data_IF_357445918869
#
_entry.id   IF_357445918869
#
_cell.length_a   1.000
_cell.length_b   1.000
_cell.length_c   1.000
_cell.angle_alpha   90.00
_cell.angle_beta   90.00
_cell.angle_gamma   90.00
#
_symmetry.space_group_name_H-M   'P 1'
#
loop_
_entity.id
_entity.type
_entity.pdbx_description
1 polymer ?
#
# COMPACT_ATOMS: atom_id res chain seq x y z
N UNK A 1 -16.95 -29.28 2.32
CA UNK A 1 -16.99 -28.37 2.04
C UNK A 1 -15.77 -27.81 0.71
N UNK A 2 -15.95 -27.16 0.07
CA UNK A 2 -15.35 -26.90 -0.94
C UNK A 2 -14.69 -25.89 -0.98
N UNK A 3 -13.04 -26.07 -0.53
CA UNK A 3 -12.24 -25.16 -0.02
C UNK A 3 -11.44 -24.66 -1.32
N UNK A 4 -12.63 -23.88 -2.33
CA UNK A 4 -11.96 -22.65 -3.04
C UNK A 4 -10.98 -22.41 -2.77
N UNK A 5 -9.69 -22.23 -3.51
CA UNK A 5 -8.49 -21.27 -3.13
C UNK A 5 -9.43 -19.88 -3.66
N UNK A 6 -9.20 -19.42 -2.34
CA UNK A 6 -9.74 -17.89 -2.89
C UNK A 6 -8.75 -17.10 -3.95
N UNK A 7 -8.93 -16.52 -4.68
CA UNK A 7 -8.11 -15.50 -5.98
C UNK A 7 -7.21 -14.51 -4.98
N UNK A 8 -5.94 -14.68 -5.08
CA UNK A 8 -5.14 -13.62 -4.67
C UNK A 8 -5.48 -11.84 -5.02
N UNK A 9 -5.51 -10.69 -4.43
CA UNK A 9 -5.49 -9.68 -5.17
C UNK A 9 -4.03 -8.91 -3.90
N UNK A 10 -3.32 -8.22 -4.34
CA UNK A 10 -2.06 -7.37 -3.64
C UNK A 10 -2.16 -6.01 -3.82
N UNK A 11 -2.25 -5.60 -3.07
CA UNK A 11 -2.61 -4.03 -2.95
C UNK A 11 -1.16 -3.54 -2.35
N UNK A 12 -0.34 -2.58 -3.77
CA UNK A 12 0.68 -2.20 -2.97
C UNK A 12 0.41 -1.02 -2.68
N UNK A 13 0.72 -0.90 -1.36
CA UNK A 13 0.64 0.95 -0.51
C UNK A 13 -0.65 0.58 0.10
N UNK A 14 -1.34 -0.22 0.86
CA UNK A 14 -2.28 -0.52 1.76
C UNK A 14 -2.49 0.48 2.28
N UNK A 15 -1.27 1.03 2.92
CA UNK A 15 -2.16 2.00 4.34
C UNK A 15 -1.52 3.49 3.99
N UNK A 16 -1.82 4.13 4.38
CA UNK A 16 -0.83 5.52 4.71
C UNK A 16 -0.60 6.15 6.22
N UNK A 17 0.23 6.91 6.69
CA UNK A 17 1.27 7.48 7.58
C UNK A 17 -0.11 7.90 8.40
N UNK A 18 -1.13 8.41 8.38
CA UNK A 18 -2.34 8.44 9.09
C UNK A 18 -2.98 7.65 9.93
N UNK A 19 -2.76 6.58 9.24
CA UNK A 19 -3.70 5.53 9.74
C UNK A 19 -3.01 4.75 11.39
N UNK A 20 -1.68 5.40 11.79
CA UNK A 20 -1.01 5.39 12.75
C UNK A 20 -1.31 6.12 13.89
N UNK A 21 -1.36 7.42 13.33
CA UNK A 21 -1.63 8.30 14.39
C UNK A 21 -3.06 8.98 14.73
N UNK A 22 -4.00 8.19 13.29
CA UNK A 22 -5.60 8.53 13.62
C UNK A 22 -5.74 10.06 12.64
N UNK A 23 -4.39 10.61 11.72
CA UNK A 23 -4.78 11.82 10.92
C UNK A 23 -4.95 11.14 9.73
N UNK A 24 -5.61 12.13 8.65
CA UNK A 24 -5.82 11.55 7.48
C UNK A 24 -4.69 12.26 6.33
N UNK A 25 -4.76 13.57 6.62
CA UNK A 25 -3.84 14.13 5.33
C UNK A 25 -3.05 15.41 5.94
N UNK A 26 -2.11 15.76 5.74
CA UNK A 26 -1.73 16.90 5.92
C UNK A 26 -2.14 17.77 4.63
N UNK A 27 -2.86 19.08 4.57
CA UNK A 27 -3.07 19.46 3.32
C UNK A 27 -1.35 19.99 3.20
N UNK A 28 -1.77 20.46 1.48
CA UNK A 28 -0.92 21.24 0.90
C UNK A 28 -0.24 22.48 1.64
N UNK A 29 0.63 22.99 2.25
CA UNK A 29 1.44 23.81 3.08
C UNK A 29 1.10 23.20 4.48
N UNK A 30 1.50 22.16 5.12
CA UNK A 30 1.52 21.98 6.28
C UNK A 30 0.26 21.81 7.34
N UNK A 31 -0.83 21.93 6.78
CA UNK A 31 -1.92 22.11 7.80
C UNK A 31 -2.65 20.84 8.05
N UNK A 32 -2.73 20.17 9.58
CA UNK A 32 -3.30 19.18 9.66
C UNK A 32 -4.54 19.21 9.69
N UNK A 33 -5.27 18.46 8.93
CA UNK A 33 -7.10 18.37 8.98
C UNK A 33 -7.41 17.32 9.83
N UNK A 34 -8.37 18.09 10.96
CA UNK A 34 -9.00 17.46 12.05
C UNK A 34 -10.42 16.57 11.28
N UNK A 35 -9.85 15.14 11.04
CA UNK A 35 -10.93 14.22 10.80
C UNK A 35 -11.23 13.31 11.49
N UNK A 36 -11.23 13.35 12.81
CA UNK A 36 -11.80 13.14 13.84
C UNK A 36 -13.17 12.87 13.59
N UNK A 37 -14.00 13.12 13.50
CA UNK A 37 -15.80 13.02 12.69
C UNK A 37 -16.12 12.39 12.12
N UNK A 38 -15.14 11.63 10.52
CA UNK A 38 -14.96 11.03 10.00
C UNK A 38 -15.05 9.49 10.18
N UNK A 39 -15.94 8.50 10.17
CA UNK A 39 -16.17 6.67 10.55
C UNK A 39 -14.79 6.03 10.49
N UNK A 40 -13.96 5.46 11.18
CA UNK A 40 -12.83 4.86 11.04
C UNK A 40 -13.28 3.78 9.63
N UNK A 41 -14.10 3.33 9.40
CA UNK A 41 -14.23 2.87 8.00
C UNK A 41 -13.84 3.43 6.96
N UNK A 42 -13.98 4.84 6.99
CA UNK A 42 -13.81 6.12 6.00
C UNK A 42 -12.51 6.49 5.69
N UNK A 43 -11.60 6.41 6.92
CA UNK A 43 -10.43 6.51 7.12
C UNK A 43 -9.49 5.77 6.39
N UNK A 44 -9.44 4.64 5.68
CA UNK A 44 -8.59 3.99 5.21
C UNK A 44 -7.64 4.60 4.21
N UNK A 45 -7.54 5.41 3.34
CA UNK A 45 -6.93 6.47 2.48
C UNK A 45 -7.86 5.00 1.09
N UNK A 46 -6.98 5.30 0.40
CA UNK A 46 -7.63 4.83 -1.04
C UNK A 46 -7.02 3.61 -0.99
N UNK A 47 -5.76 3.06 -0.84
CA UNK A 47 -5.07 1.77 -0.41
C UNK A 47 -6.36 0.81 0.28
N UNK A 48 -6.60 1.30 1.44
CA UNK A 48 -7.44 0.21 2.52
C UNK A 48 -8.31 0.49 2.00
N UNK A 49 -9.06 1.26 1.23
CA UNK A 49 -10.56 1.01 0.65
C UNK A 49 -10.63 0.10 -0.29
N UNK A 50 -9.48 0.20 -0.80
CA UNK A 50 -9.04 -1.08 -2.68
C UNK A 50 -9.00 -2.66 -1.62
N UNK A 51 -8.45 -2.61 -0.42
CA UNK A 51 -8.49 -3.98 0.30
C UNK A 51 -9.44 -4.47 0.70
N UNK A 52 -10.42 -3.92 1.36
CA UNK A 52 -11.69 -4.02 1.94
C UNK A 52 -12.16 -4.09 0.90
N UNK A 53 -12.43 -3.54 -0.27
CA UNK A 53 -13.22 -4.20 -1.38
C UNK A 53 -13.03 -5.38 -1.91
N UNK A 54 -12.03 -5.94 -2.29
CA UNK A 54 -11.00 -7.32 -2.82
C UNK A 54 -11.76 -8.52 -1.58
N UNK A 55 -11.32 -7.70 -0.28
CA UNK A 55 -11.33 -8.85 0.62
C UNK A 55 -12.90 -9.16 0.82
N UNK A 56 -13.95 -8.33 0.93
CA UNK A 56 -15.19 -8.39 0.55
C UNK A 56 -15.63 -9.17 -0.71
N UNK A 57 -15.20 -8.58 -1.63
CA UNK A 57 -15.84 -10.20 -2.62
C UNK A 57 -15.06 -11.36 -2.81
N UNK A 58 -14.59 -11.86 -1.81
CA UNK A 58 -13.88 -13.34 -1.28
C UNK A 58 -12.53 -13.34 -1.75
N UNK A 59 -11.75 -12.34 -2.67
CA UNK A 59 -9.96 -12.20 -2.50
C UNK A 59 -9.46 -12.70 -0.97
N UNK A 60 -8.42 -13.45 -1.56
CA UNK A 60 -7.09 -13.13 -0.44
C UNK A 60 -6.15 -12.29 -0.46
N UNK A 61 -6.46 -10.94 0.33
CA UNK A 61 -6.07 -9.72 0.28
C UNK A 61 -4.63 -10.00 0.92
N UNK A 62 -3.63 -9.13 0.49
CA UNK A 62 -2.30 -9.12 0.73
C UNK A 62 -2.23 -7.59 0.65
N UNK A 63 -1.98 -6.78 2.11
CA UNK A 63 -1.48 -5.73 2.24
C UNK A 63 0.09 -5.20 2.12
N UNK A 64 -0.17 -4.96 1.66
CA UNK A 64 2.03 -4.14 1.91
C UNK A 64 1.97 -2.62 2.11
N UNK A 65 2.93 -2.86 2.90
CA UNK A 65 3.14 -1.64 3.39
C UNK A 65 4.55 -1.90 4.02
N UNK A 66 5.41 -0.31 4.57
CA UNK A 66 6.84 -0.84 4.92
C UNK A 66 6.67 -0.64 6.01
N UNK A 67 6.06 -1.23 7.65
CA UNK A 67 5.94 -1.48 8.78
C UNK A 67 4.51 -2.07 9.06
N UNK A 68 4.74 -3.21 9.28
CA UNK A 68 3.48 -4.26 9.51
C UNK A 68 2.52 -3.34 10.71
N UNK A 69 2.63 -2.80 11.20
CA UNK A 69 2.19 -2.04 12.39
C UNK A 69 1.16 -1.23 11.68
N UNK A 70 1.49 -0.33 10.66
CA UNK A 70 0.53 0.27 10.01
C UNK A 70 -0.32 -0.50 8.90
N UNK A 71 -0.33 -1.37 9.30
CA UNK A 71 -1.72 -2.40 8.50
C UNK A 71 -2.70 -3.13 9.61
N UNK A 72 -2.18 -3.03 10.57
CA UNK A 72 -2.92 -3.81 11.50
C UNK A 72 -4.38 -3.25 11.58
N UNK A 73 -4.62 -2.49 12.09
CA UNK A 73 -5.96 -2.08 12.15
C UNK A 73 -6.88 -2.31 10.77
N UNK A 74 -6.07 -2.27 9.98
CA UNK A 74 -6.57 -2.82 8.41
C UNK A 74 -6.90 -3.88 8.62
N UNK A 75 -6.26 -4.41 8.66
CA UNK A 75 -6.50 -6.22 9.25
C UNK A 75 -7.05 -6.89 9.72
N UNK A 76 -7.31 -6.25 11.03
CA UNK A 76 -8.66 -6.86 12.24
C UNK A 76 -9.99 -6.37 11.23
N UNK A 77 -9.57 -4.96 10.89
CA UNK A 77 -11.03 -4.61 10.12
C UNK A 77 -11.40 -5.99 8.83
N UNK A 78 -11.07 -5.51 8.32
CA UNK A 78 -11.24 -6.74 7.15
C UNK A 78 -11.69 -8.54 7.48
N UNK A 79 -10.48 -8.92 9.01
CA UNK A 79 -10.99 -10.02 8.97
C UNK A 79 -12.49 -9.80 9.86
N UNK A 80 -12.85 -9.24 10.60
CA UNK A 80 -14.20 -8.56 11.65
C UNK A 80 -15.29 -8.53 10.43
N UNK A 81 -15.07 -8.42 8.91
CA UNK A 81 -16.24 -8.44 8.61
C UNK A 81 -16.03 -9.73 7.88
N UNK A 82 -15.24 -10.99 7.70
CA UNK A 82 -15.06 -12.09 7.42
C UNK A 82 -14.47 -11.98 6.31
N UNK A 83 -13.91 -11.02 5.66
CA UNK A 83 -12.70 -11.20 4.97
C UNK A 83 -11.26 -12.02 5.50
N UNK A 84 -10.39 -12.28 4.51
CA UNK A 84 -9.52 -12.95 5.23
C UNK A 84 -7.99 -12.21 3.77
N UNK A 85 -6.96 -11.75 4.80
CA UNK A 85 -6.19 -11.24 4.35
C UNK A 85 -4.44 -10.95 5.22
N UNK A 86 -3.53 -10.89 4.52
CA UNK A 86 -2.55 -10.90 5.38
C UNK A 86 -1.75 -9.81 5.19
N UNK A 87 -0.49 -9.42 5.98
CA UNK A 87 0.23 -8.12 5.75
C UNK A 87 1.85 -8.88 5.40
N UNK A 88 2.14 -7.66 4.48
CA UNK A 88 4.00 -8.44 4.24
C UNK A 88 4.32 -6.88 4.27
N UNK A 89 5.74 -7.08 4.60
CA UNK A 89 6.27 -5.96 4.61
C UNK A 89 6.56 -5.09 3.23
N UNK A 90 7.09 -4.04 2.67
CA UNK A 90 7.34 -3.75 1.43
C UNK A 90 7.85 -2.39 1.47
N UNK A 91 9.26 -2.10 1.12
CA UNK A 91 10.38 -0.95 1.05
C UNK A 91 10.32 -0.92 -0.59
N UNK A 92 9.18 0.08 -0.95
CA UNK A 92 9.54 -0.14 -2.85
C UNK A 92 11.01 0.59 -3.45
N UNK A 93 11.71 1.52 -2.06
CA UNK A 93 13.38 1.64 -2.84
C UNK A 93 14.26 0.88 -2.44
N UNK A 94 13.72 -0.49 -2.44
CA UNK A 94 14.76 -1.22 -2.28
C UNK A 94 14.10 -2.64 -2.89
N UNK A 95 15.19 -3.08 -3.85
CA UNK A 95 14.64 -4.21 -4.73
C UNK A 95 15.25 -5.48 -3.66
N UNK A 96 15.99 -6.04 -3.28
CA UNK A 96 15.73 -7.22 -1.97
C UNK A 96 14.30 -7.18 -1.10
N UNK A 97 14.16 -6.14 -1.00
CA UNK A 97 12.53 -5.87 -0.05
C UNK A 97 11.66 -6.47 -1.13
N UNK A 98 11.84 -5.96 -2.38
CA UNK A 98 10.46 -6.23 -3.04
C UNK A 98 10.88 -7.88 -3.33
N UNK A 99 12.17 -8.14 -3.73
CA UNK A 99 12.32 -9.89 -4.24
C UNK A 99 11.76 -10.57 -3.22
N UNK A 100 11.98 -10.11 -1.84
CA UNK A 100 11.43 -10.84 -0.79
C UNK A 100 10.24 -11.05 -0.45
N UNK A 101 9.63 -9.60 -0.43
CA UNK A 101 8.43 -9.58 -0.30
C UNK A 101 7.39 -10.38 -1.49
N UNK A 102 7.28 -10.18 -2.52
CA UNK A 102 6.63 -11.32 -3.62
C UNK A 102 7.10 -13.01 -3.65
N UNK A 103 8.65 -13.25 -2.81
CA UNK A 103 8.34 -14.66 -2.44
C UNK A 103 7.72 -14.92 -1.85
N UNK A 104 7.56 -13.96 -0.09
CA UNK A 104 6.11 -14.33 0.89
C UNK A 104 5.15 -14.90 0.20
N UNK A 105 5.09 -13.52 -0.84
CA UNK A 105 3.24 -13.84 -0.97
C UNK A 105 3.12 -15.05 -1.75
N UNK A 106 3.57 -15.60 -2.76
CA UNK A 106 3.50 -16.34 -3.98
C UNK A 106 3.91 -17.84 -2.44
N UNK A 107 4.63 -17.93 -1.69
CA UNK A 107 4.62 -19.06 -0.19
C UNK A 107 3.36 -19.02 -0.02
N UNK A 108 3.17 -17.69 0.80
CA UNK A 108 2.03 -17.89 1.75
C UNK A 108 0.10 -17.93 0.96
N UNK A 109 0.33 -17.18 -0.27
CA UNK A 109 -1.15 -17.18 -0.97
C UNK A 109 -0.99 -17.48 -2.07
N UNK A 110 -0.06 -17.93 -2.97
CA UNK A 110 0.59 -18.31 -4.28
C UNK A 110 -0.01 -16.84 -4.91
N UNK A 111 0.32 -17.25 -6.54
CA UNK A 111 0.21 -16.09 -7.79
C UNK A 111 -0.96 -15.38 -7.48
N UNK A 112 -0.65 -13.64 -7.83
CA UNK A 112 -1.92 -12.90 -7.47
C UNK A 112 -2.72 -12.90 -8.99
N UNK A 113 -3.82 -12.76 -8.56
CA UNK A 113 -4.52 -12.85 -9.59
C UNK A 113 -5.12 -11.34 -9.93
N UNK A 114 -4.92 -9.95 -8.99
CA UNK A 114 -5.34 -8.93 -9.15
C UNK A 114 -3.99 -8.25 -8.84
N UNK A 115 -3.43 -7.01 -8.93
CA UNK A 115 -2.68 -6.53 -9.03
C UNK A 115 -2.85 -5.00 -8.79
N UNK A 116 -2.48 -4.42 -7.78
CA UNK A 116 -2.75 -3.25 -7.49
C UNK A 116 -1.68 -2.22 -7.13
N UNK A 117 -1.11 -1.10 -7.59
CA UNK A 117 -0.30 -0.33 -7.51
C UNK A 117 -0.92 0.99 -6.97
N UNK A 118 -0.83 1.11 -5.20
CA UNK A 118 -1.46 2.98 -5.14
C UNK A 118 -0.60 3.22 -4.11
N UNK A 119 1.11 2.70 -4.12
CA UNK A 119 2.31 3.48 -3.31
C UNK A 119 2.54 4.51 -4.19
N UNK A 120 2.46 5.60 -3.50
CA UNK A 120 2.86 6.98 -3.19
C UNK A 120 4.13 7.42 -2.47
N UNK A 121 4.67 8.53 -3.26
CA UNK A 121 5.33 9.38 -2.32
C UNK A 121 5.20 10.74 -1.77
N UNK A 122 4.95 11.26 -0.28
CA UNK A 122 4.36 12.03 -0.06
C UNK A 122 5.26 13.05 0.79
N UNK A 123 7.02 12.83 1.11
CA UNK A 123 7.48 13.30 1.98
C UNK A 123 7.55 15.17 1.62
N UNK A 124 7.88 15.36 0.14
CA UNK A 124 7.77 16.68 -0.34
C UNK A 124 6.75 17.19 0.19
N UNK A 125 5.70 16.87 1.13
CA UNK A 125 4.25 18.01 1.08
C UNK A 125 4.51 18.34 2.49
N UNK A 126 5.64 17.92 3.16
CA UNK A 126 6.05 18.59 4.83
C UNK A 126 7.05 19.81 4.45
N UNK A 127 7.66 20.23 3.36
CA UNK A 127 8.16 20.95 2.83
C UNK A 127 7.26 22.63 3.25
N UNK A 128 8.12 23.21 3.88
CA UNK A 128 7.79 24.79 4.00
C UNK A 128 7.61 25.37 2.45
N UNK A 129 6.46 26.23 2.26
CA UNK A 129 6.03 26.78 1.00
C UNK A 129 6.74 27.28 0.09
N UNK A 130 8.05 28.17 0.69
CA UNK A 130 9.06 28.43 -0.12
C UNK A 130 9.77 27.23 -0.37
N UNK A 131 9.99 26.23 0.11
CA UNK A 131 10.71 25.13 -0.13
C UNK A 131 9.79 24.16 -1.10
N UNK A 132 8.84 24.68 -1.66
CA UNK A 132 8.08 23.75 -2.43
C UNK A 132 8.42 23.78 -3.90
N UNK A 133 8.93 25.25 -4.21
CA UNK A 133 9.92 25.92 -5.46
C UNK A 133 10.81 24.83 -5.72
N UNK A 134 10.91 24.01 -7.47
CA UNK A 134 11.27 23.43 -8.07
C UNK A 134 13.25 23.46 -7.35
N UNK A 135 13.63 24.99 -7.82
CA UNK A 135 15.12 24.95 -6.89
C UNK A 135 15.27 25.07 -6.03
N UNK A 136 14.26 24.99 -4.74
CA UNK A 136 14.63 24.10 -3.39
C UNK A 136 14.52 22.76 -3.24
N UNK A 137 13.55 21.86 -3.97
CA UNK A 137 13.55 20.80 -3.49
C UNK A 137 14.58 20.21 -3.74
N UNK A 138 15.11 19.30 -2.49
CA UNK A 138 16.19 18.55 -2.22
C UNK A 138 16.17 17.24 -3.35
N UNK A 139 17.46 17.00 -3.81
CA UNK A 139 17.81 15.93 -5.13
C UNK A 139 17.15 14.65 -4.52
N UNK A 140 17.16 14.15 -3.80
CA UNK A 140 16.98 13.24 -2.80
C UNK A 140 15.99 13.21 -2.70
N UNK A 141 14.65 14.08 -2.50
CA UNK A 141 13.19 13.85 -2.39
C UNK A 141 13.13 13.33 -3.84
N UNK A 142 13.34 13.81 -4.83
CA UNK A 142 13.05 13.59 -6.29
C UNK A 142 13.72 12.02 -6.94
N UNK A 143 14.66 11.61 -6.28
CA UNK A 143 15.33 10.54 -6.15
C UNK A 143 14.29 9.53 -5.56
N UNK A 144 14.18 9.76 -4.42
CA UNK A 144 12.87 8.22 -4.04
C UNK A 144 11.42 8.56 -4.35
N UNK A 145 11.29 9.73 -5.51
CA UNK A 145 10.30 9.94 -5.25
C UNK A 145 10.26 9.10 -7.03
N UNK A 146 11.12 9.20 -7.75
CA UNK A 146 11.55 8.52 -8.79
C UNK A 146 11.60 6.86 -8.24
N UNK A 147 12.24 6.37 -7.54
CA UNK A 147 12.74 4.94 -7.17
C UNK A 147 10.80 4.46 -6.61
N UNK A 148 9.63 5.21 -6.33
CA UNK A 148 9.10 4.75 -5.75
C UNK A 148 7.94 4.80 -6.62
N UNK A 149 7.77 5.80 -7.77
CA UNK A 149 6.45 6.34 -8.89
C UNK A 149 7.01 5.52 -9.91
N UNK A 150 8.14 5.27 -10.25
CA UNK A 150 8.64 4.89 -11.79
C UNK A 150 9.41 3.39 -11.86
N UNK A 151 10.27 3.45 -10.72
CA UNK A 151 11.19 2.07 -10.71
C UNK A 151 10.34 0.96 -10.15
N UNK A 152 9.96 1.27 -9.22
CA UNK A 152 9.05 0.73 -8.00
C UNK A 152 8.10 0.06 -8.71
N UNK A 153 6.90 0.44 -9.47
CA UNK A 153 5.79 -0.11 -10.50
C UNK A 153 6.84 -1.08 -11.86
N UNK A 154 7.60 -0.51 -11.97
CA UNK A 154 8.37 -1.94 -12.98
C UNK A 154 8.98 -2.77 -12.40
N UNK A 155 9.85 -2.77 -11.26
CA UNK A 155 10.16 -4.26 -10.74
C UNK A 155 8.98 -4.74 -9.93
N UNK A 156 8.23 -4.28 -9.35
CA UNK A 156 7.33 -4.94 -8.79
C UNK A 156 6.29 -5.87 -10.38
N UNK A 157 5.63 -4.94 -11.38
CA UNK A 157 5.67 -5.92 -12.63
C UNK A 157 6.64 -6.82 -13.11
N UNK A 158 7.63 -6.52 -12.88
CA UNK A 158 8.34 -8.11 -13.04
C UNK A 158 8.00 -8.77 -12.77
N UNK A 159 8.07 -8.83 -10.93
CA UNK A 159 8.00 -10.22 -10.05
C UNK A 159 6.40 -10.74 -10.17
N UNK A 160 5.62 -10.28 -10.58
CA UNK A 160 3.76 -10.64 -10.81
C UNK A 160 3.48 -11.14 -12.70
N UNK A 161 3.85 -10.52 -13.30
CA UNK A 161 3.79 -10.27 -14.98
C UNK A 161 3.62 -12.01 -15.64
N UNK A 162 5.14 -12.10 -14.75
CA UNK A 162 5.41 -14.29 -15.62
C UNK A 162 4.29 -15.01 -14.87
N UNK A 163 3.68 -14.90 -13.74
CA UNK A 163 2.68 -15.59 -13.39
C UNK A 163 1.04 -15.46 -13.37
N UNK A 164 1.30 -14.41 -13.93
CA UNK A 164 -0.11 -13.34 -14.58
C UNK A 164 -0.14 -14.20 -16.14
N UNK A 165 0.89 -13.89 -16.86
CA UNK A 165 0.70 -14.46 -18.46
C UNK A 165 0.30 -15.68 -18.68
N UNK A 166 0.60 -16.85 -17.39
CA UNK A 166 -0.07 -18.87 -17.62
C UNK A 166 -0.86 -18.73 -17.47
N UNK A 167 -2.26 -18.03 -16.85
CA UNK A 167 -3.45 -17.81 -16.29
C UNK A 167 -4.06 -17.58 -17.60
#
# INVERSE_FOLDING_TARGET
MNTEKRPVAVVIGATSKWQKDGRNTRLIHGEDVDDSAIPVAARWGVGGAIAQKFAGEGFFTVLTTRSAGNAAQLQSAIINQGGACMIVELDLANDASIARAFAQIRDAAGDPEVFIYNAGYLEGRDLAPEMELLEFVPTEIFDTANDIAVRGPFLVAKEVLPAMRKK
#
